data_IF_600874412276
#
_entry.id   IF_600874412276
#
_cell.length_a   1.000
_cell.length_b   1.000
_cell.length_c   1.000
_cell.angle_alpha   90.00
_cell.angle_beta   90.00
_cell.angle_gamma   90.00
#
_symmetry.space_group_name_H-M   'P 1'
#
loop_
_entity.id
_entity.type
_entity.pdbx_description
1 polymer ?
#
# COMPACT_ATOMS: atom_id res chain seq x y z
N UNK A 1 40.80 8.22 -55.88
CA UNK A 1 39.58 8.76 -56.38
C UNK A 1 38.59 8.64 -55.35
N UNK A 2 38.26 9.73 -54.51
CA UNK A 2 37.88 10.82 -54.79
C UNK A 2 36.65 11.32 -55.96
N UNK A 3 35.61 11.69 -56.04
CA UNK A 3 34.61 12.49 -55.06
C UNK A 3 32.97 11.59 -55.44
N UNK A 4 32.23 12.35 -54.49
CA UNK A 4 31.89 12.82 -53.77
C UNK A 4 30.41 12.76 -52.90
N UNK A 5 30.13 14.42 -51.82
CA UNK A 5 28.83 14.25 -51.13
C UNK A 5 27.66 14.03 -51.84
N UNK A 6 26.36 13.43 -51.61
CA UNK A 6 25.25 14.54 -50.84
C UNK A 6 25.06 14.09 -49.95
N UNK A 7 24.34 15.16 -49.27
CA UNK A 7 23.66 15.24 -47.90
C UNK A 7 22.66 16.18 -48.10
N UNK A 8 21.44 16.08 -47.16
CA UNK A 8 20.80 17.14 -46.64
C UNK A 8 19.48 17.28 -46.80
N UNK A 9 18.68 17.96 -45.40
CA UNK A 9 17.11 17.81 -45.41
C UNK A 9 16.12 16.89 -45.04
N UNK A 10 15.94 16.97 -44.10
CA UNK A 10 15.51 18.13 -42.97
C UNK A 10 15.16 17.68 -41.79
N UNK A 11 16.11 18.67 -40.83
CA UNK A 11 16.12 18.96 -39.62
C UNK A 11 15.91 20.63 -39.09
N UNK A 12 14.43 21.02 -38.88
CA UNK A 12 14.29 22.31 -38.95
C UNK A 12 12.44 22.09 -38.59
N UNK A 13 12.33 22.80 -37.50
CA UNK A 13 12.38 23.81 -36.70
C UNK A 13 12.02 23.81 -35.09
N UNK A 14 13.24 24.49 -34.80
CA UNK A 14 12.96 25.02 -32.89
C UNK A 14 13.76 26.37 -33.02
N UNK A 15 13.54 27.26 -33.20
CA UNK A 15 13.99 28.64 -32.70
C UNK A 15 13.14 29.38 -31.69
N UNK A 16 13.79 30.01 -30.75
CA UNK A 16 13.75 30.66 -29.81
C UNK A 16 13.61 32.64 -30.57
N UNK A 17 12.55 33.04 -29.92
CA UNK A 17 13.05 34.53 -29.65
C UNK A 17 12.29 35.72 -28.94
N UNK A 18 13.25 36.03 -28.21
CA UNK A 18 13.07 36.56 -26.91
C UNK A 18 13.64 38.55 -27.45
N UNK A 19 12.58 39.33 -26.95
CA UNK A 19 12.59 41.02 -27.20
C UNK A 19 11.55 41.56 -26.25
N UNK A 20 11.80 42.07 -25.34
CA UNK A 20 11.62 43.28 -24.85
C UNK A 20 10.27 43.56 -25.01
N UNK A 21 9.70 44.23 -24.28
CA UNK A 21 9.23 46.23 -23.35
C UNK A 21 8.51 46.09 -21.92
N UNK A 22 9.10 46.95 -21.30
CA UNK A 22 9.05 47.42 -20.01
C UNK A 22 8.03 48.78 -19.97
N UNK A 23 6.76 49.35 -19.06
CA UNK A 23 6.56 50.38 -18.50
C UNK A 23 6.73 50.08 -16.78
N UNK A 24 7.36 50.95 -16.27
CA UNK A 24 7.07 51.26 -14.66
C UNK A 24 5.58 52.43 -14.60
N UNK A 25 5.52 51.61 -13.26
CA UNK A 25 5.16 53.26 -12.60
C UNK A 25 3.99 52.41 -11.61
N UNK A 26 4.16 52.44 -9.65
CA UNK A 26 3.75 52.97 -8.83
C UNK A 26 2.07 53.16 -8.37
N UNK A 27 1.17 52.16 -7.76
CA UNK A 27 1.76 52.52 -6.06
C UNK A 27 0.80 51.66 -5.03
N UNK A 28 1.66 51.45 -4.00
CA UNK A 28 0.84 51.09 -3.06
C UNK A 28 -0.59 50.54 -2.51
N UNK A 29 -1.03 49.16 -2.52
CA UNK A 29 -1.43 48.70 -0.72
C UNK A 29 -1.75 47.71 -0.89
N UNK A 30 -1.51 46.98 0.58
CA UNK A 30 -2.39 45.89 1.79
C UNK A 30 -2.35 44.62 1.05
N UNK A 31 -1.57 43.89 2.24
CA UNK A 31 -2.30 42.77 2.64
C UNK A 31 -1.66 41.55 1.95
N UNK A 32 -1.48 40.27 2.38
CA UNK A 32 -1.06 38.82 1.99
C UNK A 32 -1.76 38.06 1.28
N UNK A 33 -2.15 37.99 0.13
CA UNK A 33 -2.66 36.89 -0.12
C UNK A 33 -1.57 35.89 -0.81
N UNK A 34 -0.67 34.29 -0.68
CA UNK A 34 0.28 33.46 -1.89
C UNK A 34 -0.45 33.34 -2.80
N UNK A 35 -0.14 34.24 -4.02
CA UNK A 35 -0.11 33.78 -5.10
C UNK A 35 0.26 32.92 -5.74
N UNK A 36 -0.61 31.68 -6.05
CA UNK A 36 -0.33 30.46 -6.80
C UNK A 36 0.06 30.94 -8.27
N UNK A 37 1.96 30.76 -8.50
CA UNK A 37 2.31 31.17 -9.91
C UNK A 37 2.73 29.11 -10.51
N UNK A 38 2.15 29.33 -11.29
CA UNK A 38 2.07 28.56 -12.56
C UNK A 38 3.79 28.27 -13.41
N UNK A 39 4.39 27.04 -12.97
CA UNK A 39 5.91 26.74 -14.06
C UNK A 39 5.20 25.47 -14.40
N UNK A 40 4.60 25.40 -15.84
CA UNK A 40 4.37 24.25 -16.35
C UNK A 40 5.80 23.53 -16.90
N UNK A 41 6.11 22.32 -15.97
CA UNK A 41 6.40 21.08 -16.83
C UNK A 41 5.55 20.04 -17.20
N UNK A 42 6.07 19.91 -18.04
CA UNK A 42 4.80 18.40 -18.60
C UNK A 42 4.87 17.33 -18.71
N UNK A 43 4.35 16.55 -17.80
CA UNK A 43 4.36 15.43 -17.72
C UNK A 43 3.13 14.81 -18.65
N UNK A 44 3.40 13.76 -19.51
CA UNK A 44 2.68 12.94 -20.29
C UNK A 44 1.65 12.13 -19.42
N UNK A 45 0.45 12.37 -19.71
CA UNK A 45 -0.59 11.90 -19.12
C UNK A 45 -1.12 11.16 -20.37
N UNK A 46 -1.22 10.05 -20.30
CA UNK A 46 -2.05 9.38 -21.39
C UNK A 46 -3.35 10.04 -21.69
N UNK A 47 -4.68 10.34 -22.48
CA UNK A 47 -5.48 10.89 -22.74
C UNK A 47 -6.31 9.87 -22.18
N UNK A 48 -6.85 9.80 -21.16
CA UNK A 48 -7.84 8.64 -20.06
C UNK A 48 -9.42 9.10 -21.15
N UNK A 49 -10.03 8.25 -21.71
CA UNK A 49 -10.92 8.64 -22.81
C UNK A 49 -12.06 9.00 -21.64
N UNK A 50 -12.86 10.12 -22.07
CA UNK A 50 -13.67 11.02 -20.86
C UNK A 50 -14.90 9.92 -21.24
N UNK A 51 -16.03 10.20 -19.99
CA UNK A 51 -16.76 8.91 -19.86
C UNK A 51 -17.63 9.36 -21.33
N UNK A 52 -18.35 7.94 -21.30
CA UNK A 52 -19.70 8.17 -22.62
C UNK A 52 -20.76 8.94 -22.10
N UNK A 53 -21.09 9.66 -23.12
CA UNK A 53 -21.97 11.07 -23.17
C UNK A 53 -23.08 10.79 -21.60
N UNK A 54 -23.65 9.18 -21.16
CA UNK A 54 -24.64 8.62 -20.20
C UNK A 54 -24.35 8.39 -18.89
N UNK A 55 -22.83 8.42 -18.89
CA UNK A 55 -22.15 8.20 -17.16
C UNK A 55 -21.70 9.97 -16.37
N UNK A 56 -22.61 10.15 -16.17
CA UNK A 56 -21.94 11.48 -15.72
C UNK A 56 -21.74 11.15 -13.74
N UNK A 57 -20.46 11.41 -13.57
CA UNK A 57 -20.08 10.95 -12.15
C UNK A 57 -21.25 12.03 -11.14
N UNK A 58 -22.03 11.27 -10.09
CA UNK A 58 -22.71 11.89 -9.49
C UNK A 58 -22.10 12.83 -8.40
N UNK A 59 -20.65 13.20 -8.26
CA UNK A 59 -20.09 13.50 -7.57
C UNK A 59 -19.71 14.55 -8.28
N UNK A 60 -19.57 16.23 -7.67
CA UNK A 60 -18.75 17.37 -8.26
C UNK A 60 -17.67 17.20 -7.59
N UNK A 61 -17.01 17.33 -8.55
CA UNK A 61 -15.14 17.09 -8.62
C UNK A 61 -14.63 18.64 -8.37
N UNK A 62 -14.21 18.90 -7.03
CA UNK A 62 -13.15 20.18 -6.77
C UNK A 62 -12.06 20.27 -8.04
N UNK A 63 -12.07 21.53 -8.76
CA UNK A 63 -10.46 21.58 -9.65
C UNK A 63 -9.90 21.99 -8.38
N UNK A 64 -9.26 21.20 -7.44
CA UNK A 64 -7.96 21.87 -6.56
C UNK A 64 -6.85 21.16 -6.91
N UNK A 65 -5.93 21.90 -7.51
CA UNK A 65 -4.38 21.63 -7.96
C UNK A 65 -3.77 21.34 -6.27
N UNK A 66 -3.57 20.24 -6.24
CA UNK A 66 -2.52 19.18 -5.21
C UNK A 66 -1.18 18.99 -5.94
N UNK A 67 -0.25 19.91 -4.94
CA UNK A 67 1.06 19.72 -5.29
C UNK A 67 1.45 18.76 -4.82
N UNK A 68 2.70 18.19 -5.66
CA UNK A 68 3.52 16.84 -5.58
C UNK A 68 3.55 17.09 -4.17
N UNK A 69 3.74 16.23 -3.37
CA UNK A 69 4.16 15.68 -2.39
C UNK A 69 5.56 15.09 -1.92
N UNK A 70 6.28 15.75 -1.30
CA UNK A 70 7.63 15.16 -1.19
C UNK A 70 8.22 13.77 -0.53
N UNK A 71 8.48 13.41 -1.10
CA UNK A 71 9.15 12.06 -0.66
C UNK A 71 9.57 11.58 1.05
N UNK A 72 10.01 12.14 1.63
CA UNK A 72 9.44 12.78 3.05
C UNK A 72 8.46 13.67 3.60
N UNK A 73 7.59 13.36 4.06
CA UNK A 73 6.84 14.36 4.28
C UNK A 73 6.73 15.17 5.87
N UNK A 74 6.92 16.10 6.26
CA UNK A 74 6.89 16.66 7.40
C UNK A 74 5.16 16.05 8.24
N UNK A 75 5.83 15.02 9.22
CA UNK A 75 4.35 13.57 9.63
C UNK A 75 3.47 14.98 10.66
N UNK A 76 3.84 15.83 11.40
CA UNK A 76 3.56 16.35 12.14
C UNK A 76 2.33 17.91 11.17
N UNK A 77 2.74 17.99 9.99
CA UNK A 77 1.50 18.56 9.31
C UNK A 77 0.63 17.86 8.74
N UNK A 78 1.32 16.79 8.55
CA UNK A 78 0.10 15.41 7.98
C UNK A 78 -0.78 15.35 8.69
N UNK A 79 -0.78 15.28 9.97
CA UNK A 79 -1.24 14.57 11.07
C UNK A 79 -1.99 15.89 11.92
N UNK A 80 -1.60 17.47 11.71
CA UNK A 80 -2.87 18.22 12.19
C UNK A 80 -3.70 18.88 11.06
N UNK A 81 -3.20 18.66 9.98
CA UNK A 81 -4.22 18.05 8.50
C UNK A 81 -5.58 17.57 8.63
N UNK A 82 -5.50 16.37 9.09
CA UNK A 82 -5.81 14.97 9.06
C UNK A 82 -6.66 15.26 10.01
N UNK A 83 -6.25 15.91 11.14
CA UNK A 83 -7.10 15.86 12.69
C UNK A 83 -8.14 17.07 12.70
N UNK A 84 -7.94 18.32 11.71
CA UNK A 84 -8.51 19.18 11.41
C UNK A 84 -9.58 19.04 10.61
N UNK A 85 -9.50 18.04 9.44
CA UNK A 85 -10.18 17.76 8.44
C UNK A 85 -11.35 16.43 8.90
N UNK A 86 -10.56 15.62 9.98
CA UNK A 86 -11.59 14.61 10.34
C UNK A 86 -12.73 15.41 11.54
N UNK A 87 -12.08 16.18 12.21
CA UNK A 87 -12.62 17.11 13.16
C UNK A 87 -13.84 17.89 12.83
N UNK A 88 -13.70 19.05 11.52
CA UNK A 88 -14.98 19.00 11.08
C UNK A 88 -15.66 18.27 10.07
N UNK A 89 -15.28 17.14 9.59
CA UNK A 89 -16.11 16.19 9.08
C UNK A 89 -17.31 15.61 10.06
N UNK A 90 -16.61 15.27 11.27
CA UNK A 90 -17.14 14.72 12.24
C UNK A 90 -18.29 15.85 12.92
N UNK A 91 -17.63 17.10 13.43
CA UNK A 91 -19.11 17.82 13.45
C UNK A 91 -20.05 18.10 12.38
N UNK A 92 -19.30 18.28 11.62
CA UNK A 92 -20.12 18.35 10.15
C UNK A 92 -21.60 17.08 10.42
N UNK A 93 -21.42 16.31 10.76
CA UNK A 93 -22.09 14.81 11.03
C UNK A 93 -22.72 14.88 12.30
N UNK A 94 -22.37 15.39 13.18
CA UNK A 94 -22.84 15.54 14.88
C UNK A 94 -24.18 15.36 15.36
N UNK A 95 -25.24 15.86 14.68
CA UNK A 95 -26.55 15.54 15.53
C UNK A 95 -27.00 14.44 15.63
N UNK A 96 -27.55 14.17 16.97
CA UNK A 96 -27.41 13.26 17.60
C UNK A 96 -28.56 12.28 17.38
N UNK A 97 -29.29 12.91 16.21
CA UNK A 97 -30.35 12.41 15.52
C UNK A 97 -30.22 11.46 14.00
N UNK A 98 -28.81 12.13 13.34
CA UNK A 98 -28.34 12.23 12.09
C UNK A 98 -27.76 10.91 11.88
N UNK A 99 -27.21 9.84 12.81
CA UNK A 99 -26.83 8.17 12.45
C UNK A 99 -27.47 7.87 11.70
N UNK A 100 -29.12 7.39 11.32
CA UNK A 100 -29.89 6.55 10.97
C UNK A 100 -30.18 7.54 9.18
N UNK A 101 -29.87 8.77 8.49
CA UNK A 101 -29.64 9.45 7.95
C UNK A 101 -28.79 9.31 6.87
N UNK A 102 -26.96 9.02 8.09
CA UNK A 102 -26.02 9.05 7.30
C UNK A 102 -25.67 7.33 7.41
N UNK A 103 -26.10 6.37 7.89
CA UNK A 103 -26.32 5.11 7.66
C UNK A 103 -26.84 5.18 6.10
N UNK A 104 -27.90 5.66 6.12
CA UNK A 104 -28.61 5.55 4.62
C UNK A 104 -28.12 6.28 3.67
N UNK A 105 -27.35 7.43 3.87
CA UNK A 105 -26.79 8.13 2.46
C UNK A 105 -25.20 7.33 2.39
N UNK A 106 -24.65 6.61 3.19
CA UNK A 106 -23.72 5.79 3.01
C UNK A 106 -23.56 4.73 2.38
N UNK A 107 -24.92 3.73 2.85
CA UNK A 107 -25.64 2.86 1.94
C UNK A 107 -26.11 3.11 0.46
N UNK A 108 -26.31 4.10 0.59
CA UNK A 108 -26.88 4.68 -0.56
C UNK A 108 -25.99 5.29 -1.44
N UNK A 109 -24.96 6.03 -1.18
CA UNK A 109 -23.46 6.10 -2.08
C UNK A 109 -22.74 4.39 -1.88
N UNK A 110 -23.02 3.95 -1.60
CA UNK A 110 -22.13 2.52 -1.46
C UNK A 110 -22.97 1.86 -2.89
N UNK A 111 -24.11 1.63 -2.71
CA UNK A 111 -25.13 1.15 -3.73
C UNK A 111 -24.71 1.49 -5.28
N UNK A 112 -24.52 3.20 -5.07
CA UNK A 112 -24.24 3.58 -6.76
C UNK A 112 -23.01 3.32 -6.79
N UNK A 113 -21.77 3.37 -5.82
CA UNK A 113 -19.99 2.84 -6.27
C UNK A 113 -19.58 1.69 -6.50
N UNK A 114 -20.22 0.57 -5.85
CA UNK A 114 -20.32 -0.62 -5.61
C UNK A 114 -20.29 -1.60 -7.10
N UNK A 115 -18.92 -1.62 -7.80
CA UNK A 115 -18.99 -2.46 -8.62
C UNK A 115 -18.79 -3.88 -8.49
N UNK A 116 -19.26 -4.84 -7.84
CA UNK A 116 -18.90 -5.53 -7.59
C UNK A 116 -18.70 -6.81 -8.76
N UNK A 117 -17.84 -7.51 -9.06
CA UNK A 117 -17.38 -8.30 -10.13
C UNK A 117 -17.70 -9.50 -9.49
N UNK A 118 -18.06 -10.51 -9.45
CA UNK A 118 -18.18 -12.29 -9.40
C UNK A 118 -16.74 -12.98 -10.17
N UNK A 119 -16.66 -12.37 -11.22
CA UNK A 119 -15.12 -12.95 -11.69
C UNK A 119 -13.98 -12.87 -10.75
N UNK A 120 -13.68 -11.67 -10.02
CA UNK A 120 -13.10 -11.64 -9.24
C UNK A 120 -12.60 -12.56 -8.31
N UNK A 121 -13.83 -13.21 -7.40
CA UNK A 121 -14.35 -13.89 -6.66
C UNK A 121 -13.80 -15.35 -7.18
N UNK A 122 -14.52 -15.66 -8.20
CA UNK A 122 -14.14 -16.82 -8.92
C UNK A 122 -12.23 -17.10 -9.38
N UNK A 123 -11.78 -15.86 -9.52
CA UNK A 123 -10.47 -15.85 -9.72
C UNK A 123 -9.98 -16.52 -8.62
N UNK A 124 -9.88 -15.12 -7.63
CA UNK A 124 -9.50 -15.48 -6.23
C UNK A 124 -9.55 -16.82 -5.83
N UNK A 125 -10.62 -17.09 -5.59
CA UNK A 125 -10.70 -18.61 -5.65
C UNK A 125 -9.81 -19.77 -6.13
N UNK A 126 -9.75 -19.81 -7.56
CA UNK A 126 -9.15 -20.49 -7.97
C UNK A 126 -7.43 -20.05 -8.13
N UNK A 127 -6.80 -19.15 -7.77
CA UNK A 127 -5.90 -18.72 -7.43
C UNK A 127 -5.49 -19.59 -5.92
N UNK A 128 -6.29 -18.94 -4.70
CA UNK A 128 -6.33 -19.92 -3.62
C UNK A 128 -6.04 -21.25 -3.69
N UNK A 129 -7.06 -21.97 -4.43
CA UNK A 129 -6.32 -23.46 -4.95
C UNK A 129 -5.08 -23.68 -4.81
N UNK A 130 -4.70 -23.15 -6.09
CA UNK A 130 -3.43 -23.27 -7.12
C UNK A 130 -2.41 -22.91 -6.32
N UNK A 131 -2.37 -21.89 -5.11
CA UNK A 131 -1.52 -21.56 -4.15
C UNK A 131 -1.36 -22.43 -3.38
N UNK A 132 -2.37 -22.97 -2.67
CA UNK A 132 -2.71 -24.06 -1.45
C UNK A 132 -1.96 -25.14 -2.49
N UNK A 133 -2.03 -26.10 -3.28
CA UNK A 133 -1.36 -27.33 -4.09
C UNK A 133 0.17 -26.60 -5.00
N UNK A 134 0.64 -25.60 -4.65
CA UNK A 134 1.45 -25.25 -5.00
C UNK A 134 2.51 -25.08 -4.16
N UNK A 135 2.00 -24.77 -2.86
CA UNK A 135 2.75 -24.67 -1.62
C UNK A 135 3.25 -26.02 -1.37
N UNK A 136 2.05 -26.82 -1.29
CA UNK A 136 1.93 -28.57 -0.98
C UNK A 136 3.07 -29.31 -1.65
N UNK A 137 2.96 -29.03 -3.30
CA UNK A 137 3.80 -29.59 -4.10
C UNK A 137 5.27 -28.90 -3.79
N UNK A 138 5.97 -27.61 -3.55
CA UNK A 138 7.58 -27.30 -3.31
C UNK A 138 7.79 -27.56 -1.79
N UNK A 139 6.54 -27.64 -0.99
CA UNK A 139 7.12 -27.87 0.33
C UNK A 139 7.51 -29.38 0.50
N UNK A 140 6.77 -30.59 -0.77
CA UNK A 140 7.52 -31.83 -0.70
C UNK A 140 8.92 -31.78 -1.51
N UNK A 141 8.57 -31.53 -2.58
CA UNK A 141 9.59 -31.37 -3.65
C UNK A 141 11.26 -30.53 -3.91
N UNK A 142 11.01 -29.42 -3.07
CA UNK A 142 11.97 -28.56 -3.06
C UNK A 142 12.40 -28.40 -1.51
N UNK A 143 11.32 -27.62 -0.58
CA UNK A 143 12.14 -26.50 0.37
C UNK A 143 12.34 -28.25 1.64
N UNK A 144 11.65 -29.23 2.07
CA UNK A 144 11.81 -30.22 2.52
C UNK A 144 12.93 -31.21 2.37
N UNK A 145 13.11 -31.15 1.09
CA UNK A 145 14.92 -31.82 0.40
C UNK A 145 15.77 -31.21 0.67
N UNK A 146 15.83 -29.73 0.45
CA UNK A 146 16.67 -29.04 0.31
C UNK A 146 16.85 -28.83 2.23
N UNK A 147 16.13 -28.29 3.28
CA UNK A 147 16.21 -28.09 4.58
C UNK A 147 17.07 -29.77 5.00
N UNK A 148 16.89 -30.70 4.63
CA UNK A 148 17.21 -32.13 4.53
C UNK A 148 18.86 -31.93 4.32
N UNK A 149 18.98 -31.45 2.64
CA UNK A 149 20.44 -31.62 2.53
C UNK A 149 21.44 -30.56 3.39
N UNK A 150 20.79 -29.95 3.47
CA UNK A 150 21.82 -28.86 4.82
C UNK A 150 21.67 -29.18 6.07
N UNK A 151 20.96 -30.72 6.07
CA UNK A 151 21.11 -31.45 7.48
C UNK A 151 20.59 -30.98 8.80
N UNK A 152 19.67 -29.58 8.61
CA UNK A 152 19.08 -28.37 9.30
C UNK A 152 18.57 -29.55 10.78
N UNK A 153 18.03 -28.87 11.77
CA UNK A 153 16.81 -29.63 12.80
C UNK A 153 15.85 -30.01 12.51
N UNK A 154 15.41 -31.07 13.08
CA UNK A 154 13.89 -31.22 12.90
C UNK A 154 13.06 -30.05 13.05
N UNK A 155 13.11 -28.97 13.78
CA UNK A 155 12.55 -28.26 14.32
C UNK A 155 12.33 -26.98 12.82
N UNK A 156 13.72 -27.03 12.56
CA UNK A 156 14.03 -25.47 11.83
C UNK A 156 13.20 -26.78 10.13
N UNK A 157 13.53 -28.07 9.80
CA UNK A 157 12.71 -28.42 8.82
C UNK A 157 11.49 -28.99 8.49
N UNK A 158 10.70 -28.27 9.76
CA UNK A 158 9.39 -27.92 9.78
C UNK A 158 8.70 -26.49 10.08
N UNK A 159 9.49 -25.84 10.15
CA UNK A 159 9.45 -24.23 9.83
C UNK A 159 10.00 -23.70 8.85
N UNK A 160 10.91 -23.75 8.08
CA UNK A 160 11.72 -23.19 6.90
C UNK A 160 10.71 -23.20 5.54
N UNK A 161 10.23 -24.45 5.27
CA UNK A 161 9.19 -24.52 3.84
C UNK A 161 8.13 -23.54 3.68
N UNK A 162 7.69 -23.07 5.15
CA UNK A 162 6.53 -22.15 5.10
C UNK A 162 6.87 -20.78 5.13
N UNK A 163 8.18 -20.14 5.94
CA UNK A 163 8.86 -19.24 5.56
C UNK A 163 9.11 -18.97 4.50
N UNK A 164 9.91 -19.72 3.52
CA UNK A 164 10.26 -19.58 2.23
C UNK A 164 9.23 -19.39 1.23
N UNK A 165 8.27 -20.16 1.62
CA UNK A 165 6.77 -20.12 0.68
C UNK A 165 6.30 -18.84 1.13
N UNK A 166 6.02 -17.95 2.36
CA UNK A 166 5.33 -16.50 2.75
C UNK A 166 6.03 -15.45 1.84
N UNK A 167 7.29 -15.72 1.97
CA UNK A 167 8.99 -14.70 1.76
C UNK A 167 9.14 -14.43 0.06
N UNK A 168 8.27 -15.90 -0.80
CA UNK A 168 8.22 -15.56 -1.91
C UNK A 168 7.43 -15.35 -3.08
N UNK A 169 6.30 -15.73 -2.08
CA UNK A 169 5.09 -14.76 -2.76
C UNK A 169 4.93 -13.27 -2.51
N UNK A 170 5.21 -13.16 -0.84
CA UNK A 170 5.23 -11.88 -0.91
C UNK A 170 6.29 -10.86 -1.81
N UNK A 171 7.66 -11.36 -1.99
CA UNK A 171 8.16 -10.62 -2.73
C UNK A 171 7.59 -10.28 -3.91
N UNK A 172 7.13 -11.36 -4.79
CA UNK A 172 6.38 -11.58 -6.20
C UNK A 172 5.37 -9.95 -6.05
N UNK A 173 4.35 -10.75 -5.40
CA UNK A 173 3.17 -9.05 -5.26
C UNK A 173 3.84 -7.71 -4.45
N UNK A 174 5.31 -7.53 -3.81
CA UNK A 174 5.76 -6.27 -3.90
C UNK A 174 6.26 -6.03 -4.58
N UNK A 175 6.94 -6.71 -5.46
CA UNK A 175 7.72 -6.41 -6.92
C UNK A 175 6.75 -5.68 -7.86
N UNK A 176 5.70 -6.78 -8.25
CA UNK A 176 4.51 -5.88 -8.98
C UNK A 176 3.50 -4.91 -8.04
N UNK A 177 3.19 -4.66 -6.86
CA UNK A 177 2.80 -3.65 -6.47
C UNK A 177 4.23 -2.51 -6.54
N UNK A 178 4.96 -2.50 -6.43
CA UNK A 178 6.14 -1.52 -6.58
C UNK A 178 6.33 -0.86 -8.20
N UNK A 179 6.52 -2.08 -9.09
CA UNK A 179 6.52 -1.31 -10.48
C UNK A 179 5.18 -0.40 -11.34
N UNK A 180 3.24 -0.81 -10.20
CA UNK A 180 2.58 0.07 -10.38
C UNK A 180 2.76 1.43 -9.92
N UNK A 181 3.09 0.86 -8.98
CA UNK A 181 3.41 2.49 -7.61
C UNK A 181 4.62 3.10 -8.40
N UNK A 182 5.51 2.98 -8.85
CA UNK A 182 6.74 3.77 -9.73
C UNK A 182 5.76 4.59 -11.35
N UNK A 183 5.51 3.05 -11.85
CA UNK A 183 4.35 3.62 -13.45
C UNK A 183 3.48 4.74 -12.90
N UNK A 184 2.92 4.89 -12.12
CA UNK A 184 2.07 5.83 -12.27
C UNK A 184 2.18 6.86 -10.83
N UNK A 185 3.53 7.05 -10.47
CA UNK A 185 4.10 7.65 -9.82
C UNK A 185 3.50 8.47 -8.53
N UNK A 186 2.59 7.29 -7.58
CA UNK A 186 1.43 7.36 -6.63
C UNK A 186 2.55 7.89 -5.36
N UNK A 187 3.40 7.78 -4.92
CA UNK A 187 4.36 7.97 -4.39
C UNK A 187 4.27 9.52 -3.87
N UNK A 188 4.35 10.36 -5.04
CA UNK A 188 4.44 11.94 -5.87
C UNK A 188 3.44 12.70 -5.84
N UNK A 189 2.34 11.94 -6.54
CA UNK A 189 0.62 12.74 -6.90
C UNK A 189 0.07 12.03 -6.46
N UNK A 190 -0.45 12.80 -4.91
CA UNK A 190 -1.29 12.21 -4.15
C UNK A 190 -2.61 12.46 -4.83
N UNK A 191 -2.35 13.34 -5.33
CA UNK A 191 -3.68 14.09 -6.26
C UNK A 191 -4.34 13.06 -7.11
N UNK A 192 -3.61 12.22 -7.84
CA UNK A 192 -4.10 11.43 -8.99
C UNK A 192 -4.71 10.33 -8.24
N UNK A 193 -4.62 9.60 -6.95
CA UNK A 193 -5.28 8.58 -6.63
C UNK A 193 -7.20 9.34 -6.77
N UNK A 194 -7.37 10.30 -6.69
CA UNK A 194 -8.68 10.77 -6.84
C UNK A 194 -8.83 11.73 -7.40
N UNK A 195 -8.56 12.27 -8.24
CA UNK A 195 -8.56 13.48 -9.65
C UNK A 195 -9.15 12.07 -10.81
N UNK A 196 -8.84 11.07 -10.71
CA UNK A 196 -9.00 10.37 -12.25
C UNK A 196 -10.22 9.43 -11.65
N UNK A 197 -10.78 9.26 -10.47
CA UNK A 197 -12.07 8.00 -9.88
C UNK A 197 -13.30 8.65 -10.39
N UNK A 198 -14.18 7.58 -10.47
CA UNK A 198 -15.90 7.77 -10.64
C UNK A 198 -16.07 6.77 -10.62
N UNK A 199 -17.66 6.36 -10.18
CA UNK A 199 -18.26 5.62 -9.89
C UNK A 199 -18.15 4.43 -11.22
N UNK A 200 -17.90 2.73 -11.31
CA UNK A 200 -18.20 2.12 -12.64
C UNK A 200 -16.55 2.25 -13.23
N UNK A 201 -15.33 3.37 -12.96
CA UNK A 201 -14.43 3.14 -13.57
C UNK A 201 -13.72 1.84 -13.99
N UNK A 202 -13.64 1.50 -15.00
CA UNK A 202 -12.64 0.67 -15.84
C UNK A 202 -11.42 0.30 -14.95
N UNK A 203 -11.08 -1.10 -14.02
CA UNK A 203 -9.81 -1.11 -13.61
C UNK A 203 -8.78 -1.68 -14.75
N UNK A 204 -7.46 -1.18 -14.37
CA UNK A 204 -6.39 -1.54 -15.37
C UNK A 204 -6.18 -3.04 -15.55
N UNK A 205 -6.12 -4.01 -16.28
CA UNK A 205 -5.94 -5.30 -16.16
C UNK A 205 -4.84 -5.84 -15.05
N UNK A 206 -3.23 -4.91 -15.11
CA UNK A 206 -2.16 -5.35 -14.04
C UNK A 206 -2.89 -4.84 -12.83
N UNK A 207 -3.84 -4.04 -12.00
CA UNK A 207 -4.10 -3.71 -11.25
C UNK A 207 -5.23 -4.59 -10.60
N UNK A 208 -6.27 -5.51 -11.49
CA UNK A 208 -7.22 -6.04 -11.11
C UNK A 208 -6.58 -7.28 -11.19
N UNK A 209 -5.07 -7.75 -11.70
CA UNK A 209 -4.77 -9.09 -11.30
C UNK A 209 -4.18 -9.09 -10.01
N UNK A 210 -3.25 -8.55 -10.02
CA UNK A 210 -2.65 -7.79 -8.58
C UNK A 210 -3.69 -8.09 -6.74
N UNK A 211 -4.96 -7.35 -7.56
CA UNK A 211 -5.89 -7.74 -6.67
C UNK A 211 -6.66 -8.66 -6.56
N UNK A 212 -6.67 -9.46 -7.42
CA UNK A 212 -7.17 -10.59 -7.46
C UNK A 212 -6.34 -11.94 -6.58
N UNK A 213 -4.99 -11.74 -7.28
CA UNK A 213 -3.55 -12.37 -6.38
C UNK A 213 -3.77 -12.34 -5.20
N UNK A 214 -3.73 -11.04 -4.49
CA UNK A 214 -4.08 -10.70 -3.26
C UNK A 214 -4.72 -11.16 -2.49
N UNK A 215 -5.84 -11.26 -3.04
CA UNK A 215 -7.33 -11.94 -2.07
C UNK A 215 -7.36 -13.47 -2.03
N UNK A 216 -6.90 -14.04 -3.63
CA UNK A 216 -6.74 -15.25 -3.05
C UNK A 216 -5.67 -15.93 -2.45
N UNK A 217 -4.19 -15.26 -2.13
CA UNK A 217 -3.41 -15.51 -1.09
C UNK A 217 -3.90 -15.19 0.02
N UNK A 218 -4.63 -14.36 0.46
CA UNK A 218 -4.63 -13.83 1.52
C UNK A 218 -5.96 -15.03 2.11
N UNK A 219 -6.56 -15.29 1.41
CA UNK A 219 -7.60 -16.32 1.43
C UNK A 219 -7.04 -17.95 1.75
N UNK A 220 -6.13 -17.84 1.33
CA UNK A 220 -5.32 -18.70 1.32
C UNK A 220 -4.48 -18.88 2.52
N UNK A 221 -3.85 -18.11 2.90
CA UNK A 221 -3.14 -17.89 4.27
C UNK A 221 -4.02 -18.16 5.61
N UNK A 222 -5.24 -17.25 5.46
CA UNK A 222 -6.23 -17.81 6.45
C UNK A 222 -6.79 -18.85 6.77
N UNK A 223 -7.31 -19.48 5.01
CA UNK A 223 -6.89 -20.99 5.35
C UNK A 223 -5.91 -21.74 5.86
N UNK A 224 -4.78 -21.89 5.79
CA UNK A 224 -3.60 -22.87 6.43
C UNK A 224 -3.63 -22.48 8.10
N UNK A 225 -3.90 -21.29 8.66
CA UNK A 225 -4.28 -20.19 10.15
C UNK A 225 -4.83 -21.04 10.54
N UNK A 226 -6.25 -21.28 9.80
CA UNK A 226 -7.39 -21.49 10.74
C UNK A 226 -7.09 -23.17 10.92
N UNK A 227 -7.15 -24.04 9.76
CA UNK A 227 -6.93 -25.18 9.31
C UNK A 227 -5.96 -26.42 9.67
N UNK A 228 -4.55 -25.52 9.71
CA UNK A 228 -3.13 -26.18 9.58
C UNK A 228 -2.44 -26.10 10.46
N UNK A 229 -2.39 -24.59 11.16
CA UNK A 229 -1.17 -24.06 12.19
C UNK A 229 -1.36 -24.54 13.16
N UNK A 230 -1.26 -24.77 14.34
CA UNK A 230 -0.95 -24.67 15.56
C UNK A 230 -1.62 -23.15 15.82
N UNK A 231 -2.82 -23.27 16.77
CA UNK A 231 -3.25 -21.87 17.28
C UNK A 231 -2.07 -20.99 18.71
N UNK A 232 -1.98 -19.55 18.05
CA UNK A 232 -0.56 -19.22 18.90
C UNK A 232 -1.24 -18.04 19.87
N UNK A 233 -1.01 -17.53 20.06
CA UNK A 233 -0.83 -16.77 21.28
C UNK A 233 -1.71 -15.21 20.93
N UNK A 234 -1.10 -14.74 19.52
CA UNK A 234 -1.51 -13.61 18.28
C UNK A 234 -2.57 -14.09 17.63
N UNK A 235 -3.52 -15.42 17.56
CA UNK A 235 -3.99 -15.77 16.97
C UNK A 235 -5.55 -15.15 16.17
N UNK A 236 -6.26 -14.31 17.63
CA UNK A 236 -7.03 -13.33 17.43
C UNK A 236 -6.98 -12.03 16.66
N UNK A 237 -5.71 -11.64 17.20
CA UNK A 237 -5.62 -10.45 16.33
C UNK A 237 -5.12 -10.54 15.02
N UNK A 238 -4.05 -11.44 14.80
CA UNK A 238 -4.22 -12.02 13.47
C UNK A 238 -5.47 -12.64 12.58
N UNK A 239 -6.48 -13.35 12.83
CA UNK A 239 -7.28 -13.35 12.04
C UNK A 239 -8.00 -12.03 12.31
N UNK A 240 -8.50 -11.39 13.17
CA UNK A 240 -8.77 -9.85 12.87
C UNK A 240 -8.11 -9.12 11.66
N UNK A 241 -6.88 -8.91 11.70
CA UNK A 241 -6.23 -8.54 11.12
C UNK A 241 -6.49 -8.92 9.57
N UNK A 242 -6.48 -10.40 9.44
CA UNK A 242 -6.89 -11.05 7.90
C UNK A 242 -8.19 -10.67 7.47
N UNK A 243 -9.21 -10.28 8.24
CA UNK A 243 -10.54 -10.04 8.11
C UNK A 243 -10.55 -8.47 7.54
N UNK A 244 -9.53 -7.78 8.33
CA UNK A 244 -9.74 -6.10 7.84
C UNK A 244 -9.21 -6.24 6.35
N UNK A 245 -8.09 -6.45 6.62
CA UNK A 245 -6.92 -6.32 5.33
C UNK A 245 -7.94 -6.96 3.47
N UNK A 246 -9.04 -8.49 3.78
CA UNK A 246 -9.66 -8.56 2.82
C UNK A 246 -10.85 -7.65 2.92
N UNK A 247 -11.44 -7.41 3.83
CA UNK A 247 -12.25 -6.32 3.61
C UNK A 247 -12.17 -5.20 2.85
N UNK A 248 -10.88 -4.78 3.26
CA UNK A 248 -9.92 -3.15 2.83
C UNK A 248 -9.77 -3.75 1.22
N UNK A 249 -8.80 -4.74 0.91
CA UNK A 249 -8.59 -4.50 -0.36
C UNK A 249 -9.91 -5.50 -1.77
N UNK A 250 -11.17 -6.21 -1.17
CA UNK A 250 -12.11 -6.33 -1.69
C UNK A 250 -13.23 -5.03 -1.85
N UNK A 251 -12.94 -3.77 -0.14
CA UNK A 251 -13.25 -2.67 -0.55
C UNK A 251 -12.80 -1.94 -1.62
N UNK A 252 -11.67 -1.73 -1.56
CA UNK A 252 -10.83 -0.72 -2.65
C UNK A 252 -10.94 -0.86 -4.27
N UNK A 253 -11.09 -2.30 -4.45
CA UNK A 253 -11.72 -2.70 -5.42
C UNK A 253 -13.08 -2.47 -6.29
N UNK A 254 -13.98 -2.29 -5.12
CA UNK A 254 -15.47 -2.61 -5.37
C UNK A 254 -15.83 -1.35 -5.61
N UNK A 255 -15.33 -0.47 -4.88
CA UNK A 255 -15.57 1.10 -4.84
C UNK A 255 -14.55 1.63 -6.04
N UNK A 256 -13.78 1.26 -6.44
CA UNK A 256 -12.61 1.77 -7.28
C UNK A 256 -12.13 3.01 -6.75
N UNK A 257 -11.17 2.59 -5.44
CA UNK A 257 -10.40 3.07 -4.78
C UNK A 257 -8.82 2.49 -5.19
N UNK A 258 -8.63 2.16 -6.54
CA UNK A 258 -7.80 0.75 -6.43
C UNK A 258 -6.43 1.34 -6.54
N UNK A 259 -6.05 2.80 -7.00
CA UNK A 259 -4.45 3.63 -6.85
C UNK A 259 -4.54 3.51 -5.28
N UNK A 260 -4.66 4.09 -4.23
CA UNK A 260 -4.94 4.25 -3.47
C UNK A 260 -4.55 2.47 -2.56
N UNK A 261 -5.02 1.59 -3.17
CA UNK A 261 -5.38 0.49 -2.81
C UNK A 261 -3.87 -0.46 -3.19
N UNK A 262 -3.22 -0.14 -4.10
CA UNK A 262 -2.21 -0.20 -4.90
C UNK A 262 -1.19 0.31 -3.87
N UNK A 263 -1.40 1.57 -3.27
CA UNK A 263 -0.18 1.84 -2.24
C UNK A 263 -0.10 1.33 -1.26
N UNK A 264 -1.07 0.61 -0.72
CA UNK A 264 -1.76 0.00 0.53
C UNK A 264 -0.84 -1.72 0.62
N UNK A 265 -0.68 -2.18 -0.68
CA UNK A 265 -0.21 -3.37 -1.01
C UNK A 265 1.65 -3.17 -0.88
N UNK A 266 1.53 -1.89 -1.88
CA UNK A 266 3.22 -1.50 -1.61
C UNK A 266 3.82 -1.43 -0.51
N UNK A 267 3.05 -0.82 0.32
CA UNK A 267 3.33 0.05 2.10
C UNK A 267 3.36 -1.32 2.74
N UNK A 268 2.66 -2.17 2.77
CA UNK A 268 2.38 -3.42 3.83
C UNK A 268 3.47 -4.42 3.58
N UNK A 269 3.33 -5.20 2.30
CA UNK A 269 3.87 -6.36 2.17
C UNK A 269 5.37 -6.40 2.00
N UNK A 270 6.45 -5.70 1.87
CA UNK A 270 7.63 -5.47 2.18
C UNK A 270 8.23 -5.60 3.36
N UNK A 271 7.23 -4.92 4.71
CA UNK A 271 7.83 -5.59 5.71
C UNK A 271 7.67 -7.58 6.32
N UNK A 272 6.84 -8.24 5.55
CA UNK A 272 7.07 -9.71 5.73
C UNK A 272 7.99 -10.43 4.62
N UNK A 273 7.95 -9.87 3.59
CA UNK A 273 9.21 -10.30 2.92
C UNK A 273 9.91 -10.24 3.82
N UNK A 274 11.11 -9.51 4.50
CA UNK A 274 12.02 -9.30 5.51
C UNK A 274 11.93 -10.13 6.85
N UNK A 275 10.76 -10.15 6.94
CA UNK A 275 10.42 -10.77 8.47
C UNK A 275 10.08 -12.42 8.06
N UNK A 276 9.87 -12.88 6.85
CA UNK A 276 10.24 -14.29 6.50
C UNK A 276 11.59 -14.46 6.00
N UNK A 277 11.98 -13.61 5.01
CA UNK A 277 13.46 -13.44 4.92
C UNK A 277 14.51 -14.04 6.08
N UNK A 278 13.90 -12.91 6.96
CA UNK A 278 15.20 -13.01 8.09
C UNK A 278 14.94 -14.65 8.73
N UNK A 279 13.89 -14.95 9.31
CA UNK A 279 13.66 -16.19 9.65
C UNK A 279 13.82 -17.36 8.92
N UNK A 280 13.87 -17.69 7.75
CA UNK A 280 14.22 -18.50 6.20
C UNK A 280 15.89 -18.31 6.76
N UNK A 281 16.71 -17.41 6.77
CA UNK A 281 18.15 -17.35 6.96
C UNK A 281 18.15 -18.01 8.82
N UNK A 282 18.08 -17.64 9.55
CA UNK A 282 18.14 -17.69 10.86
C UNK A 282 17.61 -19.62 10.84
N UNK A 283 16.96 -20.31 10.24
CA UNK A 283 16.43 -21.65 9.86
C UNK A 283 17.99 -22.17 10.06
N UNK A 284 19.02 -21.98 8.71
CA UNK A 284 20.15 -22.32 8.77
C UNK A 284 21.17 -21.63 9.89
N UNK A 285 20.97 -21.60 10.96
CA UNK A 285 22.15 -21.41 12.12
C UNK A 285 22.68 -22.31 12.05
N UNK A 286 21.97 -23.52 12.36
CA UNK A 286 22.64 -24.96 12.68
C UNK A 286 22.40 -25.84 11.56
N UNK A 287 23.27 -26.59 10.95
CA UNK A 287 24.06 -27.73 10.11
C UNK A 287 24.74 -28.04 10.45
N UNK A 288 24.20 -29.67 10.46
CA UNK A 288 24.72 -31.46 10.96
C UNK A 288 25.27 -31.02 12.46
N UNK A 289 24.68 -30.42 13.16
CA UNK A 289 25.02 -30.54 14.69
C UNK A 289 26.24 -29.59 14.69
N UNK A 290 26.51 -28.67 13.82
CA UNK A 290 27.65 -27.02 13.67
C UNK A 290 26.82 -26.00 13.91
N UNK A 291 27.17 -25.15 14.98
CA UNK A 291 26.81 -23.29 14.90
C UNK A 291 26.81 -22.65 13.47
N UNK A 292 26.49 -21.91 12.60
CA UNK A 292 27.21 -21.44 11.29
C UNK A 292 26.57 -19.89 11.46
N UNK A 293 27.93 -19.32 12.42
CA UNK A 293 27.48 -17.77 13.50
C UNK A 293 27.31 -16.59 12.35
N UNK A 294 28.03 -16.92 10.74
CA UNK A 294 28.19 -15.95 9.48
C UNK A 294 26.10 -15.75 9.43
N UNK A 295 25.33 -17.06 9.72
CA UNK A 295 23.97 -17.27 8.92
C UNK A 295 23.03 -16.09 10.44
N UNK A 296 23.59 -16.29 11.57
CA UNK A 296 22.99 -15.53 12.77
C UNK A 296 22.97 -13.95 12.46
N UNK A 297 24.52 -13.52 11.82
CA UNK A 297 24.83 -12.54 11.46
C UNK A 297 23.95 -12.00 10.37
N UNK A 298 23.80 -12.91 9.19
CA UNK A 298 22.77 -12.35 8.02
C UNK A 298 21.48 -12.16 8.69
N UNK A 299 20.59 -13.25 9.72
CA UNK A 299 19.68 -13.21 9.87
C UNK A 299 19.19 -11.89 11.25
N UNK A 300 20.40 -11.36 11.58
CA UNK A 300 20.01 -10.28 12.11
C UNK A 300 20.20 -8.90 11.92
N UNK A 301 21.02 -8.88 10.73
CA UNK A 301 21.06 -8.17 9.92
C UNK A 301 19.52 -7.33 9.27
N UNK A 302 18.83 -8.72 8.36
CA UNK A 302 17.77 -9.19 8.12
C UNK A 302 16.72 -8.38 8.99
N UNK A 303 16.79 -8.84 10.83
CA UNK A 303 15.79 -8.09 11.71
C UNK A 303 15.99 -6.79 11.56
N UNK A 304 17.48 -6.10 11.88
CA UNK A 304 17.34 -4.98 11.47
C UNK A 304 16.76 -3.96 10.53
N UNK A 305 16.58 -4.45 9.55
CA UNK A 305 15.86 -4.28 8.02
C UNK A 305 14.50 -3.73 7.81
N UNK A 306 13.96 -4.81 8.73
CA UNK A 306 12.87 -5.63 9.09
C UNK A 306 12.55 -4.79 10.33
N UNK A 307 12.76 -4.15 10.89
CA UNK A 307 12.36 -3.05 12.43
C UNK A 307 12.54 -1.69 11.41
N UNK A 308 13.47 -1.38 10.96
CA UNK A 308 13.71 -0.24 9.82
C UNK A 308 12.82 0.28 9.10
N UNK A 309 12.11 -0.39 8.27
CA UNK A 309 11.02 -0.49 6.92
C UNK A 309 9.70 -0.41 7.60
N UNK A 310 9.82 -1.21 8.54
CA UNK A 310 8.34 -1.59 9.30
C UNK A 310 7.86 0.39 10.18
N UNK A 311 8.86 1.21 10.53
CA UNK A 311 8.92 2.52 11.06
C UNK A 311 8.95 3.40 9.56
N UNK A 312 9.69 2.94 8.36
CA UNK A 312 9.40 3.32 7.59
C UNK A 312 8.56 3.84 6.60
N UNK A 313 7.59 2.53 6.87
CA UNK A 313 6.60 2.32 5.40
C UNK A 313 6.02 1.68 6.27
N UNK A 314 5.46 1.22 7.28
CA UNK A 314 3.91 0.94 8.11
C UNK A 314 3.77 1.83 8.85
N UNK A 315 4.96 2.60 9.54
CA UNK A 315 4.54 4.17 10.43
C UNK A 315 4.25 4.87 9.67
N UNK A 316 5.33 5.37 9.01
CA UNK A 316 5.59 6.48 8.52
C UNK A 316 5.49 7.20 6.85
N UNK A 317 5.32 6.12 6.29
CA UNK A 317 4.27 6.45 4.80
C UNK A 317 3.15 6.35 4.88
N UNK A 318 3.15 5.07 5.45
CA UNK A 318 1.20 4.86 5.76
C UNK A 318 0.90 6.41 6.61
N UNK A 319 1.33 7.01 7.21
CA UNK A 319 0.53 7.98 8.05
C UNK A 319 0.97 9.13 6.92
N UNK A 320 2.25 9.69 6.29
CA UNK A 320 2.10 10.49 5.16
C UNK A 320 1.76 10.63 3.79
N UNK A 321 1.41 9.44 3.43
CA UNK A 321 1.28 9.07 1.84
C UNK A 321 -0.40 8.47 2.26
N UNK A 322 -0.34 7.22 2.61
CA UNK A 322 -1.70 6.47 2.15
C UNK A 322 -2.90 7.07 3.59
N UNK A 323 -2.52 7.44 4.72
CA UNK A 323 -3.66 8.05 5.46
C UNK A 323 -3.88 9.38 5.06
N UNK A 324 -2.67 10.24 4.81
CA UNK A 324 -3.02 11.86 4.13
C UNK A 324 -3.74 11.85 2.95
N UNK A 325 -3.72 10.88 2.16
CA UNK A 325 -3.99 10.84 0.80
C UNK A 325 -5.87 10.53 1.29
N UNK A 326 -6.45 9.58 1.74
CA UNK A 326 -7.22 9.20 2.10
C UNK A 326 -8.55 9.95 3.37
N UNK A 327 -7.98 10.31 4.20
CA UNK A 327 -8.20 11.11 5.34
C UNK A 327 -8.22 13.18 4.43
N UNK A 328 -7.65 13.46 4.06
CA UNK A 328 -7.38 14.94 3.67
C UNK A 328 -7.40 15.00 2.30
N UNK A 329 -6.47 14.52 1.38
CA UNK A 329 -6.94 14.78 0.39
C UNK A 329 -8.27 14.44 -0.80
N UNK A 330 -8.65 13.49 -0.04
CA UNK A 330 -10.16 12.43 -0.78
C UNK A 330 -10.87 13.64 -0.67
N UNK A 331 -10.90 14.61 0.83
CA UNK A 331 -12.11 15.51 0.82
C UNK A 331 -11.96 16.72 -0.47
N UNK A 332 -10.41 17.28 -0.09
CA UNK A 332 -10.31 18.43 -1.31
C UNK A 332 -11.23 17.96 -2.21
N UNK A 333 -10.54 17.19 -2.99
CA UNK A 333 -10.67 16.60 -4.42
C UNK A 333 -12.44 16.17 -4.54
N UNK A 334 -13.35 15.48 -3.13
CA UNK A 334 -14.38 15.09 -3.31
C UNK A 334 -15.03 15.53 -1.44
N UNK A 335 -15.35 16.51 -1.70
CA UNK A 335 -16.36 17.05 -0.13
C UNK A 335 -17.48 16.09 0.36
N UNK A 336 -18.14 15.61 -1.11
CA UNK A 336 -19.40 14.96 -1.10
C UNK A 336 -18.78 13.38 -1.47
N UNK A 337 -17.55 13.00 -1.47
CA UNK A 337 -17.41 11.64 -1.90
C UNK A 337 -17.98 10.68 -0.98
N UNK A 338 -18.55 9.35 -1.59
CA UNK A 338 -18.85 8.29 -1.09
C UNK A 338 -17.98 7.76 -0.12
N UNK A 339 -18.51 6.89 1.09
CA UNK A 339 -17.42 5.70 1.67
C UNK A 339 -16.02 6.23 2.52
N UNK A 340 -16.58 7.43 2.11
CA UNK A 340 -14.96 8.38 3.07
C UNK A 340 -15.11 7.53 4.29
N UNK A 341 -15.92 7.88 5.40
CA UNK A 341 -15.79 7.39 6.40
C UNK A 341 -15.60 6.19 6.93
N UNK A 342 -16.41 4.91 6.20
CA UNK A 342 -16.11 3.63 6.21
C UNK A 342 -14.55 3.26 6.05
N UNK A 343 -14.02 4.08 4.81
CA UNK A 343 -13.15 3.24 4.06
C UNK A 343 -11.68 4.01 5.51
N UNK A 344 -11.88 4.89 6.02
CA UNK A 344 -10.72 5.71 6.50
C UNK A 344 -11.27 5.27 8.04
N UNK A 345 -12.33 4.77 8.60
CA UNK A 345 -12.37 4.21 9.90
C UNK A 345 -11.50 2.90 9.59
N UNK A 346 -11.38 1.86 8.71
CA UNK A 346 -10.41 0.79 8.53
C UNK A 346 -9.00 0.79 8.51
N UNK A 347 -8.83 2.12 7.70
CA UNK A 347 -7.12 2.76 8.15
C UNK A 347 -6.79 3.01 9.38
N UNK A 348 -7.80 3.75 10.27
CA UNK A 348 -7.20 3.70 11.48
C UNK A 348 -7.18 2.61 12.47
N UNK A 349 -8.57 1.75 11.76
CA UNK A 349 -8.13 0.61 12.86
C UNK A 349 -6.84 -0.26 12.25
N UNK A 350 -6.55 -0.22 11.16
CA UNK A 350 -5.11 -0.47 10.79
C UNK A 350 -3.69 -0.17 11.01
N UNK A 351 -3.74 0.82 11.25
CA UNK A 351 -2.62 1.93 12.10
C UNK A 351 -2.63 1.62 13.19
N UNK A 352 -3.92 1.11 14.35
CA UNK A 352 -3.99 1.22 15.73
C UNK A 352 -3.45 -0.27 16.13
N UNK A 353 -3.42 -1.39 15.01
CA UNK A 353 -3.13 -2.51 14.90
C UNK A 353 -1.64 -2.26 14.36
N UNK A 354 -1.13 -1.43 13.73
CA UNK A 354 0.68 -1.39 13.74
C UNK A 354 1.00 -0.95 14.83
N UNK A 355 0.59 -0.13 15.49
CA UNK A 355 0.69 0.38 16.32
C UNK A 355 0.86 -0.22 17.96
N UNK A 356 -0.22 -0.74 18.23
CA UNK A 356 0.04 -1.98 18.85
C UNK A 356 1.11 -3.35 18.95
N UNK A 357 0.96 -3.64 17.26
CA UNK A 357 2.32 -4.24 17.28
C UNK A 357 3.36 -3.95 17.42
N UNK A 358 3.83 -2.71 17.88
CA UNK A 358 4.88 -1.68 18.24
C UNK A 358 5.03 -2.07 19.62
N UNK A 359 3.95 -1.82 20.31
CA UNK A 359 4.28 -1.37 21.75
C UNK A 359 4.31 -3.27 22.16
N UNK A 360 3.74 -4.06 21.63
CA UNK A 360 4.38 -5.46 22.23
C UNK A 360 5.49 -5.99 21.79
N UNK A 361 6.32 -5.42 20.77
CA UNK A 361 7.36 -5.59 20.44
C UNK A 361 8.35 -4.77 21.83
N UNK A 362 8.05 -3.50 21.41
CA UNK A 362 8.94 -2.38 22.70
C UNK A 362 8.45 -3.58 24.41
N UNK A 363 7.30 -3.84 24.66
CA UNK A 363 7.04 -4.46 25.91
C UNK A 363 7.93 -5.90 26.00
N UNK A 364 7.80 -6.47 25.24
CA UNK A 364 8.92 -7.90 24.66
C UNK A 364 9.84 -7.72 24.88
N UNK A 365 10.53 -6.83 24.56
CA UNK A 365 12.03 -5.80 24.81
C UNK A 365 12.46 -5.89 25.65
N UNK A 366 11.47 -4.90 26.46
CA UNK A 366 11.92 -4.55 27.57
C UNK A 366 11.90 -5.73 28.77
N UNK A 367 10.96 -6.24 28.80
CA UNK A 367 10.70 -7.65 29.97
C UNK A 367 11.62 -8.51 29.43
N UNK A 368 12.06 -8.54 28.43
CA UNK A 368 13.59 -9.66 28.25
C UNK A 368 14.69 -8.69 28.36
N UNK A 369 15.26 -7.90 28.87
CA UNK A 369 16.24 -7.01 29.58
C UNK A 369 15.96 -6.83 31.14
N UNK A 370 14.63 -7.42 31.71
CA UNK A 370 14.66 -7.63 32.89
C UNK A 370 15.63 -8.87 33.68
N UNK A 371 16.57 -8.32 34.88
CA UNK A 371 17.59 -9.82 35.07
C UNK A 371 17.33 -10.94 35.97
N UNK A 372 15.99 -10.81 35.86
CA UNK A 372 15.08 -11.84 36.71
C UNK A 372 14.67 -13.00 36.54
N UNK A 373 15.03 -13.12 34.44
CA UNK A 373 14.45 -14.37 33.84
C UNK A 373 15.59 -14.89 32.77
N UNK A 374 17.03 -14.50 33.11
CA UNK A 374 18.04 -15.12 32.45
C UNK A 374 18.15 -16.97 31.80
N UNK A 375 17.38 -16.75 31.06
CA UNK A 375 17.18 -17.98 30.04
C UNK A 375 16.78 -17.61 28.73
N UNK A 376 17.86 -17.29 27.92
CA UNK A 376 17.72 -17.00 26.54
C UNK A 376 17.48 -17.59 25.55
N UNK A 377 17.42 -18.83 25.47
CA UNK A 377 16.96 -19.70 24.54
C UNK A 377 15.62 -20.84 25.25
N UNK A 378 14.48 -20.56 25.13
CA UNK A 378 13.21 -20.98 25.49
C UNK A 378 11.62 -19.92 24.94
#
# INVERSE_FOLDING_TARGET
MRLTRSADRSRSLYRPQATRSVPDLDRCTGSGQASARVNSASSFIPSVPRPGSNMRNPYTLVNVTIERSPLFPNPVTCISDMSGMLASELVRRSPWGAWGQWLSETRDSLELSVNFDPGMILWATLICVVLTLMRAALNRRVFTPLAKSYKLTDESVNKLPESIWKCSVYLITWCWSAYITYDLDILADLGSHWSTWYPGRPVESSIYWLFTFEVGFYIHYTYGMLFLEARRKDFTVLILHHILTIALIVGCYSVRFHIIGVLLIFIHDIGDVFLEGSKSILYFKEQGGKAVHWVVTCANIGFLLFATEYFLFRIYWFVTKALYSALYICLLVYPNGPFYLPFNLMLLALLAMQVYTVYIGVHDLHGRMHPSKTNWFQ
#
